data_IF_530995904970
#
_entry.id   IF_530995904970
#
_cell.length_a   1.000
_cell.length_b   1.000
_cell.length_c   1.000
_cell.angle_alpha   90.00
_cell.angle_beta   90.00
_cell.angle_gamma   90.00
#
_symmetry.space_group_name_H-M   'P 1'
#
loop_
_entity.id
_entity.type
_entity.pdbx_description
1 polymer ?
#
# COMPACT_ATOMS: atom_id res chain seq x y z
N UNK A 1 16.34 35.25 -64.36
CA UNK A 1 15.48 34.03 -63.53
C UNK A 1 16.62 33.62 -62.39
N UNK A 2 16.45 33.80 -60.95
CA UNK A 2 17.44 33.43 -60.17
C UNK A 2 17.27 32.11 -59.46
N UNK A 3 18.12 30.66 -59.40
CA UNK A 3 17.89 29.44 -58.98
C UNK A 3 17.55 30.18 -57.13
N UNK A 4 16.73 29.72 -56.82
CA UNK A 4 16.39 29.52 -55.60
C UNK A 4 16.86 28.54 -54.63
N UNK A 5 18.13 29.05 -53.78
CA UNK A 5 18.75 28.17 -52.49
C UNK A 5 17.46 27.69 -51.86
N UNK A 6 17.54 26.08 -51.42
CA UNK A 6 16.87 25.46 -50.84
C UNK A 6 17.35 25.48 -49.21
N UNK A 7 16.79 26.14 -48.39
CA UNK A 7 17.01 25.68 -46.85
C UNK A 7 16.83 25.17 -46.37
N UNK A 8 17.84 23.90 -45.65
CA UNK A 8 17.58 22.64 -44.88
C UNK A 8 17.05 23.64 -43.53
N UNK A 9 15.42 23.63 -43.47
CA UNK A 9 14.93 23.62 -42.67
C UNK A 9 15.13 22.28 -41.71
N UNK A 10 16.26 22.66 -40.50
CA UNK A 10 16.31 21.78 -39.20
C UNK A 10 15.01 21.47 -38.55
N UNK A 11 14.24 21.33 -38.73
CA UNK A 11 12.89 20.81 -38.25
C UNK A 11 12.85 20.26 -36.99
N UNK A 12 13.46 20.95 -35.74
CA UNK A 12 13.44 20.43 -34.33
C UNK A 12 12.23 20.58 -34.23
N UNK A 13 11.68 19.36 -34.42
CA UNK A 13 10.54 19.06 -33.84
C UNK A 13 10.20 18.70 -32.55
N UNK A 14 9.93 19.74 -31.54
CA UNK A 14 9.78 19.60 -30.40
C UNK A 14 9.43 18.18 -30.02
N UNK A 15 10.27 17.47 -29.57
CA UNK A 15 9.97 15.94 -29.06
C UNK A 15 9.59 15.87 -27.72
N UNK A 16 8.24 15.78 -27.43
CA UNK A 16 7.58 15.64 -26.18
C UNK A 16 7.54 13.88 -26.00
N UNK A 17 8.18 13.64 -24.35
CA UNK A 17 8.27 12.40 -23.65
C UNK A 17 7.25 12.76 -22.68
N UNK A 18 6.01 11.48 -22.31
CA UNK A 18 5.79 10.53 -21.37
C UNK A 18 6.32 9.58 -20.76
N UNK A 19 6.26 9.26 -19.32
CA UNK A 19 6.30 7.65 -18.49
C UNK A 19 5.03 7.72 -17.64
N UNK A 20 4.88 6.72 -17.69
CA UNK A 20 4.09 5.94 -16.69
C UNK A 20 4.83 5.38 -15.28
N UNK A 21 4.84 6.43 -14.42
CA UNK A 21 5.52 5.52 -13.49
C UNK A 21 4.96 4.78 -12.38
N UNK A 22 4.98 3.75 -12.46
CA UNK A 22 4.41 3.03 -10.99
C UNK A 22 5.11 2.95 -9.97
N UNK A 23 5.14 3.27 -8.34
CA UNK A 23 5.82 2.87 -6.99
C UNK A 23 5.09 2.12 -6.79
N UNK A 24 6.24 0.86 -6.01
CA UNK A 24 5.49 0.15 -4.94
C UNK A 24 5.36 1.24 -3.72
N UNK A 25 3.91 0.47 -3.08
CA UNK A 25 3.58 1.17 -1.88
C UNK A 25 4.16 0.71 -0.17
N UNK A 26 5.33 1.19 0.06
CA UNK A 26 5.73 0.48 1.17
C UNK A 26 4.83 1.42 2.50
N UNK A 27 4.53 0.77 3.25
CA UNK A 27 3.85 1.18 4.46
C UNK A 27 3.84 0.09 5.56
N UNK A 28 3.78 0.20 7.33
CA UNK A 28 4.17 -0.47 8.01
C UNK A 28 3.00 -0.13 9.28
N UNK A 29 2.69 -0.73 9.97
CA UNK A 29 1.04 -0.46 11.11
C UNK A 29 2.03 -1.55 12.32
N UNK A 30 2.14 -0.49 13.10
CA UNK A 30 3.26 -1.60 14.54
C UNK A 30 1.49 -1.79 15.17
N UNK A 31 1.24 -2.52 15.66
CA UNK A 31 0.30 -2.76 16.55
C UNK A 31 1.06 -3.38 18.05
N UNK A 32 0.83 -2.28 19.24
CA UNK A 32 1.37 -2.65 20.63
C UNK A 32 0.23 -2.74 21.32
N UNK A 33 0.65 -3.98 21.74
CA UNK A 33 -0.31 -5.05 23.48
C UNK A 33 -0.21 -4.48 24.49
N UNK A 34 -0.87 -3.24 25.01
CA UNK A 34 -0.23 -3.08 26.36
C UNK A 34 -1.17 -4.04 27.48
N UNK A 35 -0.60 -4.37 28.58
CA UNK A 35 -1.30 -5.43 29.69
C UNK A 35 -1.56 -6.79 29.01
N UNK A 36 -0.90 -7.21 27.98
CA UNK A 36 -1.44 -8.48 27.72
C UNK A 36 -1.77 -9.74 28.57
N UNK A 37 -1.77 -9.91 29.69
CA UNK A 37 -2.47 -10.71 30.58
C UNK A 37 -3.93 -10.50 30.57
N UNK A 38 -4.32 -9.42 30.88
CA UNK A 38 -5.64 -8.91 31.08
C UNK A 38 -6.52 -9.00 29.48
N UNK A 39 -5.46 -9.09 28.39
CA UNK A 39 -6.42 -9.60 27.28
C UNK A 39 -6.62 -11.18 26.90
N UNK A 40 -6.00 -12.12 28.66
CA UNK A 40 -6.41 -13.08 28.25
C UNK A 40 -7.37 -14.08 28.76
N UNK A 41 -8.45 -12.60 29.71
CA UNK A 41 -9.78 -12.90 29.68
C UNK A 41 -10.65 -13.23 28.22
N UNK A 42 -9.95 -12.69 27.29
CA UNK A 42 -11.09 -13.13 25.87
C UNK A 42 -11.42 -14.28 25.92
N UNK A 43 -12.21 -15.12 25.29
CA UNK A 43 -13.11 -16.54 25.43
C UNK A 43 -11.91 -16.93 23.78
N UNK A 44 -11.28 -18.00 24.16
CA UNK A 44 -10.78 -18.91 22.85
C UNK A 44 -11.79 -18.68 21.57
N UNK A 45 -11.03 -18.82 20.45
CA UNK A 45 -12.00 -18.20 19.59
C UNK A 45 -12.47 -16.69 19.17
N UNK A 46 -12.02 -15.92 20.53
CA UNK A 46 -12.37 -14.72 20.34
C UNK A 46 -11.34 -14.21 19.84
N UNK A 47 -11.56 -12.45 19.10
CA UNK A 47 -9.99 -11.63 19.00
C UNK A 47 -10.77 -10.23 19.39
N UNK A 48 -9.69 -9.67 19.41
CA UNK A 48 -9.57 -7.90 19.76
C UNK A 48 -8.93 -7.35 17.97
N UNK A 49 -9.61 -6.80 17.82
CA UNK A 49 -9.78 -5.98 16.31
C UNK A 49 -8.52 -4.82 16.88
N UNK A 50 -7.52 -4.47 16.27
CA UNK A 50 -7.30 -3.08 15.89
C UNK A 50 -8.22 -1.73 15.35
N UNK A 51 -7.75 -0.60 15.42
CA UNK A 51 -7.90 0.47 14.83
C UNK A 51 -7.74 0.10 13.09
N UNK A 52 -8.60 0.96 12.38
CA UNK A 52 -8.41 0.57 10.95
C UNK A 52 -7.07 1.30 10.56
N UNK A 53 -6.48 1.13 9.36
CA UNK A 53 -5.21 1.79 9.26
C UNK A 53 -5.31 1.35 7.19
N UNK A 54 -4.73 2.05 6.80
CA UNK A 54 -5.34 2.20 5.29
C UNK A 54 -3.55 1.85 4.61
N UNK A 55 -3.17 0.95 3.78
CA UNK A 55 -2.09 0.58 3.05
C UNK A 55 -2.47 -0.40 1.63
N UNK A 56 -1.63 0.07 0.57
CA UNK A 56 -1.70 -0.61 -1.02
C UNK A 56 -3.21 0.12 -1.13
N UNK A 57 -4.03 0.94 -0.86
CA UNK A 57 -4.87 1.38 -1.53
C UNK A 57 -6.40 0.79 -0.97
N UNK A 58 -6.16 0.21 0.23
CA UNK A 58 -7.15 -0.68 1.22
C UNK A 58 -7.20 0.13 2.41
N UNK A 59 -8.00 -0.51 3.17
CA UNK A 59 -8.68 -0.05 4.77
C UNK A 59 -8.00 -1.50 5.16
N UNK A 60 -7.05 -1.35 5.97
CA UNK A 60 -7.05 -2.94 6.81
C UNK A 60 -6.96 -3.12 8.20
N UNK A 61 -7.61 -4.40 9.13
CA UNK A 61 -7.50 -4.07 10.56
C UNK A 61 -7.05 -5.08 10.61
N UNK A 62 -6.14 -4.82 11.64
CA UNK A 62 -5.67 -6.69 12.67
C UNK A 62 -6.49 -7.22 13.48
N UNK A 63 -6.85 -8.83 13.86
CA UNK A 63 -7.63 -9.63 14.04
C UNK A 63 -6.67 -10.20 14.91
N UNK A 64 -6.49 -9.98 16.51
CA UNK A 64 -5.50 -10.47 17.65
C UNK A 64 -6.33 -11.65 18.24
N UNK A 65 -5.79 -12.86 18.81
CA UNK A 65 -6.44 -13.91 19.00
C UNK A 65 -5.56 -13.89 20.59
N UNK A 66 -5.77 -13.37 21.73
CA UNK A 66 -4.56 -13.93 22.33
C UNK A 66 -4.88 -15.47 23.43
N UNK A 67 -6.13 -16.29 22.83
CA UNK A 67 -5.98 -17.29 23.34
C UNK A 67 -6.15 -18.83 22.12
N UNK A 68 -5.84 -17.81 20.58
CA UNK A 68 -6.23 -18.57 19.27
C UNK A 68 -7.09 -18.60 18.87
N UNK A 69 -7.39 -18.85 17.47
CA UNK A 69 -8.60 -18.85 16.84
C UNK A 69 -9.12 -19.54 16.63
N UNK A 70 -8.73 -20.95 17.15
CA UNK A 70 -9.57 -22.43 16.99
C UNK A 70 -9.89 -22.68 18.71
N UNK A 71 -11.17 -22.47 18.77
CA UNK A 71 -12.38 -22.88 20.05
C UNK A 71 -11.23 -24.47 19.86
N UNK A 72 -10.63 -25.02 21.13
CA UNK A 72 -10.40 -26.13 21.45
C UNK A 72 -11.56 -27.46 20.93
N UNK A 73 -11.61 -27.86 20.37
CA UNK A 73 -12.45 -28.62 20.23
C UNK A 73 -12.28 -30.16 21.37
N UNK A 74 -12.80 -29.67 22.73
CA UNK A 74 -13.14 -31.01 23.59
C UNK A 74 -13.71 -32.07 23.07
#
# INVERSE_FOLDING_TARGET
MPASSRASASASDGASSSAIVAGTVNGYHVLKIVGYSLTKAVPNGKSIKSRPFRAGGHTWHVAYYPNGQNAEKA
#
